data_IF_474569626890
#
_entry.id   IF_474569626890
#
_cell.length_a   1.000
_cell.length_b   1.000
_cell.length_c   1.000
_cell.angle_alpha   90.00
_cell.angle_beta   90.00
_cell.angle_gamma   90.00
#
_symmetry.space_group_name_H-M   'P 1'
#
loop_
_entity.id
_entity.type
_entity.pdbx_description
1 polymer ?
#
# COMPACT_ATOMS: atom_id res chain seq x y z
N UNK A 1 -42.65 68.13 -27.49
CA UNK A 1 -43.42 66.48 -28.05
C UNK A 1 -41.76 65.85 -28.63
N UNK A 2 -40.99 65.30 -27.45
CA UNK A 2 -41.06 63.76 -27.74
C UNK A 2 -40.70 63.30 -28.58
N UNK A 3 -39.68 62.52 -28.68
CA UNK A 3 -38.68 61.31 -28.35
C UNK A 3 -37.88 60.74 -28.43
N UNK A 4 -37.00 60.57 -28.26
CA UNK A 4 -35.72 59.15 -27.99
C UNK A 4 -34.90 58.66 -29.14
N UNK A 5 -33.88 58.86 -29.81
CA UNK A 5 -32.92 57.44 -28.54
C UNK A 5 -32.73 56.97 -29.93
N UNK A 6 -31.27 56.48 -30.71
CA UNK A 6 -30.10 55.94 -30.41
C UNK A 6 -29.92 54.41 -31.29
N UNK A 7 -29.07 54.34 -31.82
CA UNK A 7 -28.23 53.25 -31.40
C UNK A 7 -26.84 53.45 -32.84
N UNK A 8 -25.65 52.94 -31.83
CA UNK A 8 -24.72 52.50 -32.73
C UNK A 8 -23.99 51.29 -32.96
N UNK A 9 -23.66 51.68 -34.42
CA UNK A 9 -23.06 50.35 -34.78
C UNK A 9 -21.89 50.24 -35.74
N UNK A 10 -20.74 49.94 -34.67
CA UNK A 10 -19.71 49.96 -34.83
C UNK A 10 -19.43 48.38 -35.50
N UNK A 11 -18.73 47.85 -36.55
CA UNK A 11 -18.53 46.38 -37.07
C UNK A 11 -18.10 45.81 -36.13
N UNK A 12 -18.06 44.37 -35.74
CA UNK A 12 -17.75 43.52 -35.52
C UNK A 12 -15.99 43.29 -35.82
N UNK A 13 -15.40 43.16 -35.07
CA UNK A 13 -13.88 41.86 -34.93
C UNK A 13 -14.21 41.22 -34.47
N UNK A 14 -14.37 39.48 -35.22
CA UNK A 14 -14.16 38.30 -34.96
C UNK A 14 -12.86 38.29 -34.54
N UNK A 15 -12.22 38.42 -33.38
CA UNK A 15 -10.95 37.51 -32.95
C UNK A 15 -11.60 36.26 -32.69
N UNK A 16 -10.71 35.76 -33.34
CA UNK A 16 -10.56 33.58 -33.10
C UNK A 16 -9.75 33.57 -31.98
N UNK A 17 -10.87 34.02 -30.50
CA UNK A 17 -9.36 32.96 -29.60
C UNK A 17 -9.60 31.58 -29.78
N UNK A 18 -8.39 30.94 -30.30
CA UNK A 18 -8.14 29.77 -30.32
C UNK A 18 -7.91 29.23 -28.94
N UNK A 19 -8.95 28.97 -28.35
CA UNK A 19 -8.48 28.36 -26.95
C UNK A 19 -8.14 26.76 -27.37
N UNK A 20 -7.25 26.33 -27.53
CA UNK A 20 -6.42 25.39 -27.59
C UNK A 20 -6.16 25.16 -25.90
N UNK A 21 -7.48 24.18 -25.67
CA UNK A 21 -7.96 23.13 -24.62
C UNK A 21 -6.66 21.84 -24.44
N UNK A 22 -5.96 22.62 -22.97
CA UNK A 22 -5.08 22.11 -22.73
C UNK A 22 -5.27 20.40 -22.43
N UNK A 23 -4.46 19.36 -23.26
CA UNK A 23 -5.21 18.10 -22.92
C UNK A 23 -4.33 17.77 -22.02
N UNK A 24 -4.59 17.41 -20.85
CA UNK A 24 -3.85 16.70 -19.75
C UNK A 24 -4.09 14.96 -19.59
N UNK A 25 -2.67 14.73 -19.69
CA UNK A 25 -2.45 13.48 -20.12
C UNK A 25 -2.04 12.97 -18.45
N UNK A 26 -2.46 11.67 -18.08
CA UNK A 26 -2.88 11.23 -16.56
C UNK A 26 -1.56 10.14 -16.91
N UNK A 27 -0.38 10.44 -15.87
CA UNK A 27 0.82 9.14 -15.81
C UNK A 27 1.06 8.60 -15.12
N UNK A 28 1.48 7.41 -15.38
CA UNK A 28 1.10 6.58 -14.42
C UNK A 28 2.79 5.63 -13.72
N UNK A 29 2.57 6.14 -13.23
CA UNK A 29 4.54 5.59 -11.94
C UNK A 29 3.93 4.79 -11.35
N UNK A 30 4.91 3.66 -11.56
CA UNK A 30 4.94 2.00 -10.47
C UNK A 30 6.37 1.92 -10.13
N UNK A 31 6.29 1.58 -8.55
CA UNK A 31 7.78 1.62 -7.84
C UNK A 31 7.57 0.94 -7.21
N UNK A 32 8.66 -0.13 -6.62
CA UNK A 32 8.24 -1.24 -5.16
C UNK A 32 9.72 -1.76 -4.87
N UNK A 33 9.97 -1.53 -4.05
CA UNK A 33 11.03 -2.55 -3.32
C UNK A 33 10.86 -3.10 -2.26
N UNK A 34 11.73 -3.71 -1.20
CA UNK A 34 11.93 -4.59 -0.24
C UNK A 34 13.12 -5.07 0.41
N UNK A 35 13.38 -4.76 1.74
CA UNK A 35 14.14 -5.32 2.67
C UNK A 35 14.10 -5.71 3.76
N UNK A 36 15.16 -6.60 4.11
CA UNK A 36 15.37 -6.94 5.55
C UNK A 36 14.95 -6.10 5.95
N UNK A 37 14.63 -6.50 7.58
CA UNK A 37 14.50 -5.44 8.85
C UNK A 37 15.85 -5.18 9.14
N UNK A 38 15.70 -4.02 9.25
CA UNK A 38 17.33 -2.95 10.09
C UNK A 38 18.09 -3.58 10.95
N UNK A 39 17.35 -4.48 12.03
CA UNK A 39 18.39 -5.36 13.22
C UNK A 39 17.70 -6.84 13.15
N UNK A 40 18.98 -7.55 12.73
CA UNK A 40 18.92 -8.79 12.80
C UNK A 40 18.54 -9.02 14.65
N UNK A 41 17.74 -10.34 14.70
CA UNK A 41 17.57 -10.86 15.59
C UNK A 41 19.01 -11.97 16.00
N UNK A 42 19.58 -11.70 17.26
CA UNK A 42 20.74 -12.60 18.00
C UNK A 42 20.28 -13.77 18.77
N UNK A 43 19.64 -14.49 17.94
CA UNK A 43 19.40 -15.87 18.83
C UNK A 43 20.58 -16.23 19.62
N UNK A 44 20.72 -15.87 21.14
CA UNK A 44 21.83 -16.49 22.01
C UNK A 44 21.75 -18.06 22.00
N UNK A 45 22.87 -18.61 21.13
CA UNK A 45 23.57 -20.18 21.24
C UNK A 45 24.28 -20.55 20.49
N UNK A 46 25.48 -19.65 20.70
CA UNK A 46 26.85 -20.34 21.11
C UNK A 46 27.26 -20.78 19.28
N UNK A 47 26.56 -20.47 18.20
CA UNK A 47 26.77 -20.65 16.77
C UNK A 47 26.22 -19.45 15.90
N UNK A 48 26.82 -19.02 15.01
CA UNK A 48 26.84 -17.80 14.02
C UNK A 48 25.03 -17.23 13.85
N UNK A 49 25.14 -15.86 14.22
CA UNK A 49 24.39 -14.76 14.18
C UNK A 49 23.92 -15.46 12.68
N UNK A 50 22.37 -15.88 12.80
CA UNK A 50 21.61 -16.37 11.77
C UNK A 50 20.68 -15.33 11.40
N UNK A 51 21.12 -14.67 10.08
CA UNK A 51 20.57 -13.87 9.30
C UNK A 51 19.42 -14.42 8.72
N UNK A 52 18.37 -13.65 9.34
CA UNK A 52 17.01 -14.21 8.63
C UNK A 52 17.13 -13.61 7.96
N UNK A 53 16.44 -14.47 6.34
CA UNK A 53 16.23 -13.43 5.06
C UNK A 53 14.91 -13.39 5.36
N UNK A 54 14.97 -11.96 4.35
CA UNK A 54 13.59 -11.59 4.04
C UNK A 54 12.08 -12.17 3.45
N UNK A 55 11.17 -12.10 4.48
CA UNK A 55 10.10 -13.57 4.09
C UNK A 55 8.90 -12.41 3.10
N UNK A 56 9.04 -11.11 3.22
CA UNK A 56 8.23 -10.01 2.46
C UNK A 56 8.60 -10.59 0.74
N UNK A 57 7.46 -10.65 -0.29
CA UNK A 57 7.23 -10.58 -1.58
C UNK A 57 6.51 -9.17 -2.00
N UNK A 58 6.79 -8.67 -3.47
CA UNK A 58 5.85 -7.55 -4.07
C UNK A 58 5.98 -8.09 -5.25
N UNK A 59 4.87 -7.54 -6.29
CA UNK A 59 4.63 -8.08 -7.66
C UNK A 59 4.20 -6.68 -8.36
N UNK A 60 5.13 -5.90 -9.03
CA UNK A 60 4.18 -5.08 -9.88
C UNK A 60 3.93 -5.71 -11.79
N UNK A 61 3.14 -5.48 -11.87
CA UNK A 61 2.71 -6.26 -13.46
C UNK A 61 2.03 -4.95 -14.20
N UNK A 62 2.65 -4.16 -15.24
CA UNK A 62 1.85 -3.00 -16.00
C UNK A 62 1.63 -4.08 -17.56
N UNK A 63 0.29 -3.77 -18.10
CA UNK A 63 -0.32 -4.62 -19.39
C UNK A 63 -1.32 -3.21 -19.84
N UNK A 64 -0.45 -2.14 -20.60
CA UNK A 64 -1.23 -1.13 -21.16
C UNK A 64 -1.65 -0.27 -20.25
N UNK A 65 -3.03 0.14 -20.39
CA UNK A 65 -3.33 0.73 -19.16
C UNK A 65 -4.25 -0.09 -17.82
N UNK A 66 -3.43 -1.14 -17.67
CA UNK A 66 -3.83 -2.45 -16.84
C UNK A 66 -2.45 -2.21 -15.50
N UNK A 67 -2.38 -2.33 -14.14
CA UNK A 67 -1.30 -2.33 -13.53
C UNK A 67 -1.99 -2.85 -12.49
N UNK A 68 -1.18 -4.05 -11.90
CA UNK A 68 -1.68 -5.36 -11.00
C UNK A 68 -0.12 -4.98 -10.16
N UNK A 69 -0.58 -4.84 -8.79
CA UNK A 69 0.53 -4.52 -7.63
C UNK A 69 -0.26 -5.49 -6.77
N UNK A 70 0.95 -6.18 -5.71
CA UNK A 70 0.65 -6.81 -4.75
C UNK A 70 2.21 -6.96 -4.00
N UNK A 71 1.45 -7.17 -2.31
CA UNK A 71 2.31 -6.90 -1.35
C UNK A 71 1.75 -8.03 -0.35
N UNK A 72 2.57 -9.08 0.16
CA UNK A 72 2.84 -10.50 1.03
C UNK A 72 3.77 -10.31 2.06
N UNK A 73 3.16 -10.61 3.09
CA UNK A 73 4.23 -10.97 4.36
C UNK A 73 4.04 -12.13 4.54
N UNK A 74 5.26 -12.45 4.58
CA UNK A 74 5.70 -14.11 5.12
C UNK A 74 5.90 -14.53 6.56
N UNK A 75 5.18 -14.77 7.23
CA UNK A 75 4.92 -15.09 8.83
C UNK A 75 6.17 -15.98 8.97
N UNK A 76 7.38 -16.01 9.09
CA UNK A 76 8.23 -17.48 9.24
C UNK A 76 8.75 -17.27 10.39
N UNK A 77 8.01 -17.06 11.39
CA UNK A 77 7.86 -17.14 13.31
C UNK A 77 7.28 -18.35 13.48
N UNK A 78 6.06 -18.51 12.23
CA UNK A 78 4.84 -19.35 13.23
C UNK A 78 4.40 -20.41 12.19
N UNK A 79 5.74 -20.54 11.05
CA UNK A 79 5.77 -21.27 9.59
C UNK A 79 7.18 -22.30 9.45
N UNK A 80 6.96 -22.63 7.73
CA UNK A 80 7.94 -23.24 7.36
C UNK A 80 8.38 -22.69 5.59
N UNK A 81 9.14 -21.79 5.57
CA UNK A 81 8.94 -21.75 3.84
C UNK A 81 7.87 -20.21 3.97
N UNK A 82 7.62 -19.54 4.67
CA UNK A 82 6.88 -18.28 4.64
C UNK A 82 7.11 -17.46 3.27
N UNK A 83 8.25 -16.79 3.11
CA UNK A 83 8.86 -16.07 2.16
C UNK A 83 8.43 -17.08 0.55
N UNK A 84 8.57 -18.27 0.81
CA UNK A 84 8.19 -19.06 -0.57
C UNK A 84 7.02 -19.06 -0.78
N UNK A 85 5.94 -18.86 0.04
CA UNK A 85 4.19 -19.30 -0.09
C UNK A 85 4.04 -17.21 -0.07
N UNK A 86 4.83 -16.62 0.45
CA UNK A 86 4.46 -14.97 -0.08
C UNK A 86 4.66 -14.97 -1.66
N UNK A 87 5.31 -15.26 -2.34
CA UNK A 87 6.38 -15.42 -3.22
C UNK A 87 5.51 -16.03 -4.45
N UNK A 88 4.72 -17.37 -3.77
CA UNK A 88 4.16 -17.60 -4.89
C UNK A 88 2.38 -17.21 -4.95
N UNK A 89 1.86 -16.57 -3.42
CA UNK A 89 0.64 -15.69 -3.28
C UNK A 89 0.56 -14.47 -4.34
N UNK A 90 2.10 -14.00 -4.77
CA UNK A 90 2.08 -12.46 -5.64
C UNK A 90 2.51 -13.52 -6.69
N UNK A 91 3.32 -14.29 -7.26
CA UNK A 91 3.62 -14.29 -8.85
C UNK A 91 2.32 -14.99 -9.15
N UNK A 92 1.47 -15.95 -8.51
CA UNK A 92 0.47 -16.59 -9.48
C UNK A 92 -1.02 -15.82 -9.48
N UNK A 93 -0.88 -14.77 -8.43
CA UNK A 93 -2.24 -13.65 -9.30
C UNK A 93 -2.41 -13.30 -10.04
N UNK A 94 -3.94 -13.74 -10.20
CA UNK A 94 -4.45 -13.59 -11.71
C UNK A 94 -4.63 -12.15 -12.32
N UNK A 95 -4.93 -12.10 -13.27
CA UNK A 95 -5.54 -10.75 -14.16
C UNK A 95 -6.49 -10.41 -13.54
N UNK A 96 -7.32 -11.04 -13.37
CA UNK A 96 -8.91 -10.56 -12.58
C UNK A 96 -8.59 -10.17 -11.69
N UNK A 97 -9.54 -9.21 -11.25
CA UNK A 97 -9.55 -8.83 -9.50
C UNK A 97 -10.25 -10.22 -8.69
N UNK A 98 -9.87 -10.51 -8.29
CA UNK A 98 -10.44 -11.55 -6.56
C UNK A 98 -11.10 -10.47 -6.01
N UNK A 99 -12.48 -10.60 -5.59
CA UNK A 99 -13.84 -10.07 -5.12
C UNK A 99 -14.10 -10.63 -3.89
N UNK A 100 -14.35 -11.71 -3.82
CA UNK A 100 -14.92 -12.44 -2.77
C UNK A 100 -14.18 -13.69 -2.32
N UNK A 101 -14.56 -14.32 -1.17
CA UNK A 101 -13.98 -15.32 -0.39
C UNK A 101 -14.10 -16.52 -1.36
N UNK A 102 -14.98 -16.92 -2.66
CA UNK A 102 -15.05 -18.10 -3.05
C UNK A 102 -13.76 -17.88 -3.97
N UNK A 103 -13.34 -16.75 -4.89
CA UNK A 103 -12.85 -16.26 -5.75
C UNK A 103 -10.98 -16.46 -5.72
N UNK A 104 -11.34 -16.00 -3.63
CA UNK A 104 -9.56 -16.12 -3.09
C UNK A 104 -9.30 -17.29 -3.38
N UNK A 105 -10.14 -18.47 -2.62
CA UNK A 105 -10.21 -19.24 -1.89
C UNK A 105 -9.89 -20.45 -3.79
N UNK A 106 -10.78 -20.26 -4.62
CA UNK A 106 -10.91 -20.74 -5.87
C UNK A 106 -9.42 -20.72 -6.80
N UNK A 107 -9.13 -19.44 -5.99
CA UNK A 107 -7.33 -19.06 -7.39
C UNK A 107 -6.37 -19.73 -6.23
N UNK A 108 -6.23 -20.05 -4.96
CA UNK A 108 -5.55 -20.70 -3.77
C UNK A 108 -5.21 -22.46 -4.45
N UNK A 109 -6.59 -22.68 -4.58
CA UNK A 109 -6.78 -24.29 -4.77
C UNK A 109 -6.20 -24.69 -6.61
N UNK A 110 -6.43 -23.55 -7.22
CA UNK A 110 -5.25 -23.60 -8.70
C UNK A 110 -3.42 -24.22 -8.26
N UNK A 111 -3.12 -23.63 -6.88
CA UNK A 111 -1.93 -23.86 -7.34
C UNK A 111 -1.20 -24.23 -5.67
N UNK A 112 -2.40 -24.57 -4.76
CA UNK A 112 -1.57 -24.84 -3.21
C UNK A 112 -0.36 -26.11 -2.88
N UNK A 113 -1.58 -26.92 -4.19
CA UNK A 113 -0.66 -28.75 -4.27
C UNK A 113 0.72 -28.65 -4.61
N UNK A 114 1.44 -28.13 -5.72
CA UNK A 114 2.10 -27.68 -6.47
C UNK A 114 3.38 -27.21 -5.48
N UNK A 115 3.05 -25.93 -4.61
CA UNK A 115 3.93 -25.69 -3.74
C UNK A 115 4.18 -26.37 -2.33
N UNK A 116 2.70 -27.12 -1.98
CA UNK A 116 3.10 -28.30 -0.87
C UNK A 116 3.90 -29.54 -1.01
N UNK A 117 3.39 -29.97 -2.46
CA UNK A 117 4.48 -30.85 -2.86
C UNK A 117 5.87 -30.60 -3.40
N UNK A 118 6.62 -29.52 -3.95
CA UNK A 118 7.56 -29.06 -3.31
C UNK A 118 8.43 -28.55 -2.52
N UNK A 119 7.33 -28.35 -1.23
CA UNK A 119 8.09 -27.48 -0.12
C UNK A 119 8.05 -28.73 0.62
N UNK A 120 7.57 -30.01 0.64
CA UNK A 120 7.73 -31.30 1.23
C UNK A 120 9.10 -31.79 1.21
N UNK A 121 9.30 -32.08 -0.19
CA UNK A 121 10.46 -32.28 -1.20
C UNK A 121 11.61 -32.23 -0.51
N UNK A 122 11.67 -30.57 -0.06
CA UNK A 122 13.00 -29.78 0.32
C UNK A 122 13.00 -30.14 1.56
N UNK A 123 12.09 -30.70 2.67
CA UNK A 123 12.36 -31.30 3.92
C UNK A 123 12.51 -32.57 3.81
N UNK A 124 12.30 -33.39 2.48
CA UNK A 124 12.28 -35.02 2.85
C UNK A 124 12.93 -35.84 3.95
N UNK A 125 14.14 -35.11 3.94
CA UNK A 125 15.32 -35.58 4.57
C UNK A 125 15.58 -35.14 5.87
N UNK A 126 14.57 -34.11 6.40
CA UNK A 126 14.70 -33.89 7.72
C UNK A 126 13.42 -33.81 8.58
N UNK A 127 13.33 -35.07 9.37
CA UNK A 127 11.70 -34.93 9.71
C UNK A 127 11.39 -33.91 10.84
N UNK A 128 12.49 -33.27 11.06
CA UNK A 128 12.17 -32.45 11.60
C UNK A 128 11.05 -30.65 11.62
N UNK A 129 11.77 -30.34 10.18
CA UNK A 129 11.33 -29.46 9.46
C UNK A 129 10.06 -29.89 8.81
N UNK A 130 9.93 -31.01 7.85
CA UNK A 130 8.96 -31.66 7.57
C UNK A 130 7.87 -32.00 8.58
N UNK A 131 8.14 -32.57 9.59
CA UNK A 131 6.63 -32.46 10.34
C UNK A 131 6.34 -31.22 11.10
N UNK A 132 7.10 -29.95 10.70
CA UNK A 132 6.87 -28.58 11.08
C UNK A 132 5.85 -28.17 10.04
N UNK A 133 6.50 -28.51 8.77
CA UNK A 133 5.99 -28.14 7.62
C UNK A 133 3.99 -28.66 7.17
N UNK A 134 4.03 -30.32 7.76
CA UNK A 134 3.07 -30.51 7.53
C UNK A 134 1.56 -30.18 8.92
N UNK A 135 2.14 -30.00 9.98
CA UNK A 135 1.51 -29.71 11.06
C UNK A 135 1.27 -27.98 10.91
N UNK A 136 2.12 -27.20 10.62
CA UNK A 136 1.75 -25.60 10.59
C UNK A 136 1.67 -25.13 9.40
N UNK A 137 2.14 -25.61 8.05
CA UNK A 137 2.18 -24.93 6.79
C UNK A 137 3.16 -23.98 6.87
N UNK A 138 2.58 -22.75 5.92
CA UNK A 138 2.94 -21.56 5.44
C UNK A 138 2.40 -20.38 5.41
N UNK A 139 3.39 -19.40 5.96
CA UNK A 139 1.55 -18.03 6.50
C UNK A 139 2.31 -17.20 5.75
N UNK A 140 0.83 -16.12 5.15
CA UNK A 140 1.59 -15.12 4.56
C UNK A 140 -0.05 -13.65 4.55
N UNK A 141 0.34 -12.98 4.85
CA UNK A 141 -0.55 -12.05 4.39
C UNK A 141 -0.77 -11.72 3.01
N UNK A 142 -1.96 -11.20 2.31
CA UNK A 142 -1.84 -10.50 0.98
C UNK A 142 -2.58 -9.52 0.73
N UNK A 143 -1.97 -8.26 0.61
CA UNK A 143 -2.75 -7.08 -0.30
C UNK A 143 -2.56 -7.39 -1.79
N UNK A 144 -3.49 -6.65 -2.74
CA UNK A 144 -3.14 -6.58 -3.91
C UNK A 144 -4.14 -5.26 -4.49
N UNK A 145 -3.93 -4.89 -5.42
CA UNK A 145 -4.40 -3.78 -6.27
C UNK A 145 -4.72 -4.17 -7.86
N UNK A 146 -5.71 -3.99 -8.76
CA UNK A 146 -5.79 -4.15 -10.04
C UNK A 146 -6.11 -2.66 -10.49
N UNK A 147 -5.30 -1.80 -10.89
CA UNK A 147 -5.87 -0.74 -11.57
C UNK A 147 -6.05 -0.72 -13.01
N UNK A 148 -6.87 -0.13 -13.49
CA UNK A 148 -7.47 -0.01 -14.61
C UNK A 148 -7.84 1.92 -14.88
N UNK A 149 -6.87 2.16 -15.86
CA UNK A 149 -7.51 3.16 -16.76
C UNK A 149 -8.91 3.31 -17.56
N UNK A 150 -9.81 4.17 -17.23
CA UNK A 150 -11.31 4.59 -17.71
C UNK A 150 -11.10 5.71 -18.40
N UNK A 151 -10.80 5.78 -19.21
CA UNK A 151 -11.05 7.06 -20.11
C UNK A 151 -10.13 8.15 -19.26
N UNK A 152 -10.42 9.09 -18.51
CA UNK A 152 -9.59 10.31 -17.81
C UNK A 152 -9.67 9.54 -16.40
N UNK A 153 -10.57 8.31 -15.64
CA UNK A 153 -10.25 8.29 -14.60
C UNK A 153 -9.41 6.79 -14.28
N UNK A 154 -9.26 6.67 -12.96
CA UNK A 154 -8.47 5.20 -12.38
C UNK A 154 -9.86 4.32 -11.79
N UNK A 155 -10.05 3.21 -12.08
CA UNK A 155 -10.76 2.52 -11.42
C UNK A 155 -9.68 1.08 -10.33
N UNK A 156 -10.00 1.29 -9.40
CA UNK A 156 -9.05 0.62 -8.11
C UNK A 156 -9.94 -0.77 -7.82
N UNK A 157 -9.41 -1.33 -7.96
CA UNK A 157 -10.02 -3.12 -6.99
C UNK A 157 -9.14 -3.53 -6.64
N UNK A 158 -9.30 -3.92 -5.23
CA UNK A 158 -8.66 -4.14 -4.00
C UNK A 158 -8.88 -5.45 -3.17
N UNK A 159 -7.90 -6.08 -3.03
CA UNK A 159 -8.11 -7.32 -2.00
C UNK A 159 -7.41 -7.19 -1.22
N UNK A 160 -7.43 -7.48 0.26
CA UNK A 160 -6.68 -7.77 1.24
C UNK A 160 -7.46 -8.85 2.33
N UNK A 161 -6.54 -9.52 3.17
CA UNK A 161 -6.46 -10.63 3.53
C UNK A 161 -5.14 -10.56 4.65
N UNK A 162 -5.52 -9.98 6.54
CA UNK A 162 -4.19 -9.99 7.32
C UNK A 162 -4.24 -8.68 6.99
N UNK A 163 -3.02 -8.04 7.59
CA UNK A 163 -2.57 -7.02 8.31
C UNK A 163 -1.52 -5.95 7.01
N UNK A 164 -0.89 -6.89 6.16
CA UNK A 164 -0.39 -5.65 5.06
C UNK A 164 -1.33 -4.34 4.58
N UNK A 165 -0.70 -3.70 4.07
CA UNK A 165 -1.84 -2.10 4.31
C UNK A 165 -1.97 -1.70 2.48
N UNK A 166 -3.23 -1.23 2.54
CA UNK A 166 -3.80 -0.59 0.74
C UNK A 166 -4.08 0.73 1.73
N UNK A 167 -3.49 1.76 1.40
CA UNK A 167 -3.83 3.57 1.21
C UNK A 167 -4.35 4.05 -0.48
N UNK A 168 -5.00 4.88 -0.71
CA UNK A 168 -5.24 5.34 -1.64
C UNK A 168 -5.46 6.64 -1.05
N UNK A 169 -4.26 7.61 -1.29
CA UNK A 169 -3.93 9.10 -1.28
C UNK A 169 -4.55 9.64 -2.75
N UNK A 170 -5.78 10.48 -2.44
CA UNK A 170 -5.72 11.83 -3.45
C UNK A 170 -5.67 13.05 -3.12
N UNK A 171 -4.55 13.92 -3.76
CA UNK A 171 -4.12 14.98 -4.30
C UNK A 171 -5.42 16.10 -4.42
N UNK A 172 -5.39 17.14 -4.16
CA UNK A 172 -6.19 18.21 -4.78
C UNK A 172 -5.23 19.79 -4.27
N UNK A 173 -4.30 20.36 -5.69
CA UNK A 173 -3.37 20.89 -5.31
C UNK A 173 -2.61 20.78 -3.85
N UNK A 174 -2.42 21.16 -2.53
CA UNK A 174 -1.65 21.25 -1.61
C UNK A 174 -2.48 20.12 -0.47
N UNK A 175 -3.53 19.79 -0.90
CA UNK A 175 -4.45 19.29 -0.02
C UNK A 175 -4.28 17.66 -0.06
N UNK A 176 -4.10 16.55 0.82
CA UNK A 176 -3.79 15.29 0.91
C UNK A 176 -4.95 14.59 1.39
N UNK A 177 -6.07 13.66 1.04
CA UNK A 177 -6.77 13.03 1.63
C UNK A 177 -6.72 11.50 1.92
N UNK A 178 -6.95 10.65 2.93
CA UNK A 178 -7.16 9.42 2.52
C UNK A 178 -8.42 8.88 2.25
N UNK A 179 -8.59 8.73 1.10
CA UNK A 179 -9.85 7.85 0.37
C UNK A 179 -10.20 6.58 0.06
N UNK A 180 -9.08 5.63 0.61
CA UNK A 180 -9.40 4.30 0.77
C UNK A 180 -8.37 3.79 1.51
N UNK A 181 -8.57 2.70 2.29
CA UNK A 181 -8.15 2.22 3.70
C UNK A 181 -8.19 0.69 3.93
N UNK A 182 -7.46 -0.45 3.10
CA UNK A 182 -7.33 -1.66 3.95
C UNK A 182 -6.32 -2.25 4.93
N UNK A 183 -6.52 -2.80 5.88
CA UNK A 183 -7.18 -2.76 6.59
C UNK A 183 -8.18 -1.31 7.49
N UNK A 184 -9.36 -1.16 7.44
CA UNK A 184 -9.65 0.43 7.51
C UNK A 184 -9.61 0.68 9.11
N UNK A 185 -8.81 -0.11 9.77
CA UNK A 185 -8.74 1.26 11.19
C UNK A 185 -7.13 0.30 11.65
N UNK A 186 -6.91 1.21 12.88
CA UNK A 186 -5.67 1.27 13.44
C UNK A 186 -5.59 -0.26 14.58
N UNK A 187 -6.66 -0.14 14.87
CA UNK A 187 -7.24 -2.00 16.15
C UNK A 187 -6.83 -2.88 14.96
N UNK A 188 -7.28 -3.42 13.66
CA UNK A 188 -6.71 -4.26 12.83
C UNK A 188 -5.24 -4.41 12.88
N UNK A 189 -3.97 -3.19 12.52
CA UNK A 189 -2.93 -2.86 12.89
C UNK A 189 -2.53 -3.50 14.56
N UNK A 190 -3.27 -3.72 15.16
CA UNK A 190 -2.95 -4.19 16.60
C UNK A 190 -3.35 -5.51 17.06
N UNK A 191 -4.28 -5.92 16.14
CA UNK A 191 -4.03 -7.54 16.40
C UNK A 191 -3.64 -8.51 15.86
N UNK A 192 -3.42 -9.61 16.14
CA UNK A 192 -2.74 -10.61 15.43
C UNK A 192 -3.61 -11.11 14.01
N UNK A 193 -2.36 -11.00 13.23
CA UNK A 193 -3.16 -11.24 11.96
C UNK A 193 -3.62 -12.44 11.69
N UNK A 194 -5.02 -12.58 10.56
CA UNK A 194 -5.23 -13.55 10.15
C UNK A 194 -4.11 -13.82 8.72
N UNK A 195 -4.12 -15.37 8.50
CA UNK A 195 -2.83 -15.42 7.51
C UNK A 195 -3.22 -16.85 6.45
N UNK A 196 -3.06 -16.64 5.35
CA UNK A 196 -3.28 -17.57 4.70
C UNK A 196 -2.19 -18.45 4.70
N UNK A 197 -2.65 -19.70 4.91
CA UNK A 197 -1.87 -20.47 4.73
C UNK A 197 -2.41 -21.80 3.88
N UNK A 198 -1.33 -22.94 3.00
CA UNK A 198 -1.34 -23.46 1.80
C UNK A 198 -2.12 -24.69 2.18
N UNK A 199 -2.06 -25.04 3.51
CA UNK A 199 -3.10 -25.95 3.88
C UNK A 199 -4.35 -26.20 4.75
N UNK A 200 -4.68 -24.50 5.35
CA UNK A 200 -5.97 -24.27 5.57
C UNK A 200 -6.84 -23.37 4.73
N UNK A 201 -8.18 -23.40 4.64
CA UNK A 201 -9.09 -22.35 3.89
C UNK A 201 -8.94 -21.29 5.22
N UNK A 202 -9.31 -19.80 3.78
CA UNK A 202 -9.29 -18.42 4.35
C UNK A 202 -10.20 -18.64 5.52
N UNK A 203 -10.98 -17.64 6.18
CA UNK A 203 -12.03 -16.69 6.56
C UNK A 203 -12.59 -16.09 5.91
N UNK A 204 -13.85 -16.24 5.39
CA UNK A 204 -14.52 -15.82 4.67
C UNK A 204 -14.99 -14.29 5.19
N UNK A 205 -14.79 -14.50 6.12
CA UNK A 205 -15.45 -12.66 7.48
C UNK A 205 -14.16 -12.12 7.12
N UNK A 206 -12.80 -12.56 7.11
CA UNK A 206 -11.28 -11.69 6.94
C UNK A 206 -10.90 -11.61 5.71
N UNK A 207 -11.78 -11.58 4.54
CA UNK A 207 -11.97 -11.52 3.16
C UNK A 207 -12.16 -9.81 3.02
N UNK A 208 -11.44 -9.05 2.44
CA UNK A 208 -12.01 -7.67 2.62
C UNK A 208 -11.17 -7.49 1.14
N UNK A 209 -12.30 -6.59 0.81
CA UNK A 209 -12.26 -6.41 -0.75
C UNK A 209 -12.85 -4.72 -0.90
N UNK A 210 -12.19 -3.80 -1.99
CA UNK A 210 -13.16 -2.85 -2.08
C UNK A 210 -13.29 -1.98 -4.02
N UNK A 211 -13.62 -1.66 -4.35
CA UNK A 211 -13.80 -0.86 -5.43
C UNK A 211 -13.38 0.63 -5.33
N UNK A 212 -12.63 1.52 -5.52
CA UNK A 212 -12.45 2.63 -5.75
C UNK A 212 -12.38 3.30 -7.02
N UNK A 213 -12.57 4.56 -6.70
CA UNK A 213 -13.30 5.24 -8.81
C UNK A 213 -12.31 6.67 -7.97
N UNK A 214 -11.30 7.43 -9.02
CA UNK A 214 -10.65 8.51 -8.55
C UNK A 214 -10.58 9.21 -10.23
N UNK A 215 -11.04 10.61 -10.29
CA UNK A 215 -10.39 11.71 -11.15
C UNK A 215 -9.23 12.75 -10.69
N UNK A 216 -8.99 12.38 -9.58
CA UNK A 216 -7.80 13.19 -8.79
C UNK A 216 -6.77 12.71 -8.75
N UNK A 217 -5.49 13.38 -8.76
CA UNK A 217 -4.37 12.40 -8.76
C UNK A 217 -4.31 11.82 -6.95
N UNK A 218 -3.60 11.11 -7.45
CA UNK A 218 -3.22 10.28 -6.75
C UNK A 218 -2.11 9.22 -6.38
N UNK A 219 -2.15 8.94 -4.93
CA UNK A 219 -1.12 7.97 -4.82
C UNK A 219 -1.67 6.61 -3.86
N UNK A 220 -1.29 5.44 -4.67
CA UNK A 220 -2.30 4.06 -3.68
C UNK A 220 -0.68 3.35 -3.89
N UNK A 221 -0.73 3.28 -2.64
CA UNK A 221 0.15 2.48 -1.30
C UNK A 221 -0.19 1.32 -0.90
N UNK A 222 0.74 0.14 -0.97
CA UNK A 222 1.09 -1.10 -0.91
C UNK A 222 1.95 -1.35 -0.15
N UNK A 223 1.78 -1.99 1.10
CA UNK A 223 3.34 -2.35 2.41
C UNK A 223 2.73 -3.36 2.95
N UNK A 224 3.92 -3.68 3.65
CA UNK A 224 4.02 -5.00 4.89
C UNK A 224 3.58 -4.13 6.14
N UNK A 225 3.26 -4.88 6.81
CA UNK A 225 2.88 -4.30 8.19
C UNK A 225 3.52 -3.01 8.67
N UNK A 226 4.46 -3.62 9.17
CA UNK A 226 5.48 -2.21 9.92
C UNK A 226 5.64 -0.70 8.93
N UNK A 227 5.99 -1.04 8.09
CA UNK A 227 6.40 -0.30 6.66
C UNK A 227 4.78 0.73 6.33
N UNK A 228 3.29 -0.23 6.66
CA UNK A 228 2.11 0.33 6.14
C UNK A 228 1.58 1.37 7.43
N UNK A 229 1.96 0.74 8.87
CA UNK A 229 2.41 1.16 10.06
C UNK A 229 2.77 2.43 10.10
N UNK A 230 3.99 2.55 9.86
CA UNK A 230 5.06 3.84 9.79
C UNK A 230 3.81 4.97 8.72
N UNK A 231 3.43 4.92 7.52
CA UNK A 231 2.74 5.76 6.83
C UNK A 231 1.45 5.68 7.19
N UNK A 232 0.87 5.25 7.45
CA UNK A 232 -0.50 5.59 8.35
C UNK A 232 0.06 6.72 9.34
N UNK A 233 0.48 6.43 10.37
CA UNK A 233 1.00 6.89 11.63
C UNK A 233 1.78 8.37 10.96
N UNK A 234 2.22 8.52 10.41
CA UNK A 234 2.88 9.89 9.89
C UNK A 234 1.88 10.54 9.25
N UNK A 235 0.65 9.82 8.54
CA UNK A 235 -0.27 10.89 8.04
C UNK A 235 -1.17 11.33 9.22
N UNK A 236 -1.52 10.65 10.14
CA UNK A 236 -2.38 10.90 11.01
C UNK A 236 -1.79 11.98 12.06
N UNK A 237 -0.53 11.69 12.23
CA UNK A 237 0.12 12.98 13.12
C UNK A 237 -0.11 14.47 12.34
N UNK A 238 0.15 13.98 10.88
CA UNK A 238 -0.06 15.23 9.88
C UNK A 238 -1.46 15.98 10.72
N UNK A 239 -2.57 15.19 10.19
CA UNK A 239 -3.51 15.34 10.11
C UNK A 239 -3.94 15.92 11.89
N UNK A 240 -3.55 15.45 12.88
CA UNK A 240 -3.97 15.46 13.59
C UNK A 240 -2.50 17.09 14.54
N UNK A 241 -1.94 17.65 13.73
CA UNK A 241 -1.74 18.89 13.88
C UNK A 241 -1.94 19.91 12.34
N UNK A 242 -2.98 19.20 11.38
CA UNK A 242 -3.89 20.27 10.90
C UNK A 242 -4.92 20.80 11.65
N UNK A 243 -5.54 21.94 12.05
CA UNK A 243 -6.64 22.32 11.94
C UNK A 243 -7.68 22.38 10.89
N UNK A 244 -7.93 21.55 10.19
CA UNK A 244 -8.36 20.91 9.12
C UNK A 244 -10.13 20.90 9.43
N UNK A 245 -11.59 21.69 8.67
CA UNK A 245 -12.54 21.25 8.81
C UNK A 245 -13.42 20.75 8.14
N UNK A 246 -12.56 19.91 7.43
CA UNK A 246 -13.22 19.19 6.48
C UNK A 246 -12.52 17.80 6.88
N UNK A 247 -12.81 16.60 7.10
CA UNK A 247 -12.17 15.33 7.35
C UNK A 247 -13.08 14.47 6.95
N UNK A 248 -12.77 13.58 5.88
CA UNK A 248 -13.73 12.28 5.64
C UNK A 248 -14.15 11.15 6.47
N UNK A 249 -15.37 10.51 6.65
CA UNK A 249 -15.71 9.87 7.70
C UNK A 249 -14.94 8.74 8.51
N UNK A 250 -14.03 8.51 7.56
CA UNK A 250 -13.16 7.20 7.39
C UNK A 250 -11.63 8.02 8.36
N UNK A 251 -11.29 9.32 7.79
CA UNK A 251 -10.22 9.95 8.41
C UNK A 251 -10.56 10.48 9.57
N UNK A 252 -11.94 10.76 10.35
CA UNK A 252 -12.09 11.35 11.46
C UNK A 252 -12.15 10.27 12.27
N UNK A 253 -12.93 8.98 11.38
CA UNK A 253 -12.88 7.39 13.13
C UNK A 253 -10.85 7.23 13.02
N UNK A 254 -10.14 7.31 12.02
CA UNK A 254 -8.67 6.87 12.43
C UNK A 254 -8.24 7.69 12.87
N UNK A 255 -8.23 8.77 12.92
CA UNK A 255 -7.91 10.21 13.41
C UNK A 255 -8.24 9.96 15.13
N UNK A 256 -9.39 9.82 15.48
CA UNK A 256 -10.32 9.45 16.70
C UNK A 256 -9.39 7.90 17.33
N UNK A 257 -9.01 6.79 16.88
CA UNK A 257 -8.22 5.75 16.71
C UNK A 257 -6.64 6.12 17.40
N UNK A 258 -6.13 7.54 16.67
CA UNK A 258 -4.93 7.54 16.83
C UNK A 258 -4.80 8.74 18.18
N UNK A 259 -5.66 9.43 17.75
CA UNK A 259 -6.03 10.35 19.45
C UNK A 259 -6.19 9.10 20.57
N UNK A 260 -7.13 8.47 20.83
CA UNK A 260 -6.97 7.19 21.87
C UNK A 260 -5.50 6.61 22.14
N UNK A 261 -4.92 6.06 21.14
CA UNK A 261 -3.70 5.40 21.09
C UNK A 261 -2.37 6.48 21.70
N UNK A 262 -2.90 7.48 21.35
CA UNK A 262 -1.52 8.74 21.78
C UNK A 262 -1.66 9.10 23.26
N UNK A 263 -3.07 9.20 24.23
CA UNK A 263 -3.50 9.11 25.08
C UNK A 263 -3.40 8.38 26.35
N UNK A 264 -3.71 7.07 25.87
CA UNK A 264 -4.43 6.00 26.70
C UNK A 264 -4.06 4.55 26.20
N UNK A 265 -3.26 3.99 25.00
CA UNK A 265 -2.76 3.23 24.61
C UNK A 265 -1.70 2.69 25.17
N UNK A 266 -1.11 1.30 25.69
CA UNK A 266 -0.09 0.56 25.87
C UNK A 266 0.72 -0.33 25.44
N UNK A 267 0.26 -0.68 23.94
CA UNK A 267 0.25 -1.20 22.59
C UNK A 267 1.99 -1.00 22.30
N UNK A 268 2.55 -1.61 21.87
CA UNK A 268 3.57 -1.58 20.84
C UNK A 268 3.57 -0.74 20.05
N UNK A 269 2.25 -0.67 18.94
CA UNK A 269 1.87 0.36 18.22
C UNK A 269 1.34 1.64 18.97
N UNK A 270 0.77 1.83 20.52
CA UNK A 270 0.60 3.21 20.86
C UNK A 270 2.18 3.65 21.07
N UNK A 271 2.78 3.39 21.41
CA UNK A 271 4.90 3.29 21.35
C UNK A 271 5.36 4.08 20.23
N UNK A 272 4.66 3.57 19.21
CA UNK A 272 4.84 4.19 17.91
C UNK A 272 4.22 5.32 17.25
N UNK A 273 2.61 5.06 18.00
CA UNK A 273 1.87 6.92 17.54
C UNK A 273 2.14 7.72 18.30
N UNK A 274 2.99 7.44 20.08
CA UNK A 274 3.45 8.60 20.58
C UNK A 274 4.77 9.22 20.12
N UNK A 275 5.73 8.43 19.49
CA UNK A 275 6.65 9.06 18.93
C UNK A 275 6.32 9.68 17.33
N UNK A 276 5.75 9.22 16.73
CA UNK A 276 5.13 10.08 15.70
C UNK A 276 4.42 11.24 16.02
N UNK A 277 3.46 11.41 17.21
CA UNK A 277 3.26 13.14 17.66
C UNK A 277 3.90 13.60 18.05
N UNK A 278 5.16 13.63 18.30
CA UNK A 278 6.30 14.15 18.61
C UNK A 278 7.49 15.07 17.75
N UNK A 279 7.37 14.38 16.69
CA UNK A 279 7.77 14.68 14.97
C UNK A 279 6.80 15.77 14.61
N UNK A 280 7.11 17.13 14.12
CA UNK A 280 6.31 17.69 13.48
C UNK A 280 6.38 17.06 11.59
N UNK A 281 5.32 16.84 11.51
CA UNK A 281 4.90 16.96 10.23
C UNK A 281 5.09 17.86 9.06
N UNK A 282 5.12 18.31 8.16
CA UNK A 282 5.21 19.88 7.20
C UNK A 282 4.21 19.36 6.71
N UNK A 283 4.58 18.73 4.85
CA UNK A 283 3.43 18.47 3.99
C UNK A 283 3.99 16.94 3.99
N UNK A 284 2.68 16.67 4.40
CA UNK A 284 2.76 14.76 3.75
C UNK A 284 2.91 14.19 2.23
N UNK A 285 2.29 15.00 1.88
CA UNK A 285 2.57 14.85 0.04
C UNK A 285 3.75 14.86 -0.18
N UNK A 286 4.77 15.86 0.41
CA UNK A 286 6.12 16.25 0.28
C UNK A 286 6.65 14.54 0.88
N UNK A 287 6.60 13.97 2.16
CA UNK A 287 6.93 12.99 2.85
C UNK A 287 6.56 11.62 1.56
N UNK A 288 5.29 11.30 1.32
CA UNK A 288 4.69 10.46 0.32
C UNK A 288 5.67 10.44 -0.99
N UNK A 289 6.34 11.62 -1.30
CA UNK A 289 7.21 11.55 -3.03
C UNK A 289 8.63 11.72 -2.87
N UNK A 290 9.01 12.11 -1.36
CA UNK A 290 10.38 11.35 -1.15
C UNK A 290 10.26 9.76 -1.27
N UNK A 291 9.56 8.99 -0.61
CA UNK A 291 9.23 7.71 0.09
C UNK A 291 9.07 6.98 -1.41
N UNK A 292 8.36 7.62 -2.25
CA UNK A 292 8.42 7.10 -3.53
C UNK A 292 9.63 7.34 -4.52
N UNK A 293 10.59 8.58 -4.55
CA UNK A 293 11.89 8.61 -4.62
C UNK A 293 13.00 7.30 -3.83
N UNK A 294 12.31 7.72 -3.11
CA UNK A 294 13.67 6.14 -2.52
C UNK A 294 13.37 4.68 -3.34
N UNK A 295 12.19 4.40 -3.82
CA UNK A 295 11.99 3.13 -4.52
C UNK A 295 12.77 3.12 -5.24
N UNK A 296 13.51 4.33 -6.11
CA UNK A 296 14.43 4.19 -7.38
C UNK A 296 15.46 3.19 -7.26
N UNK A 297 15.85 3.17 -6.01
CA UNK A 297 17.05 1.84 -6.02
C UNK A 297 17.15 1.59 -4.53
N UNK A 298 17.65 0.37 -4.56
CA UNK A 298 17.29 -0.58 -3.09
C UNK A 298 18.09 0.11 -2.26
N UNK A 299 19.13 0.57 -2.60
CA UNK A 299 19.93 1.34 -1.26
C UNK A 299 19.45 2.29 -0.92
N UNK A 300 18.32 3.05 -1.83
CA UNK A 300 17.74 4.53 -1.64
C UNK A 300 17.03 4.19 -0.66
N UNK A 301 15.65 2.88 -0.54
CA UNK A 301 14.77 2.03 0.15
C UNK A 301 15.42 2.02 1.23
N UNK A 302 16.22 1.18 1.75
CA UNK A 302 17.45 0.78 2.40
C UNK A 302 17.56 1.60 3.59
N UNK A 303 18.23 3.05 2.85
CA UNK A 303 18.77 4.07 3.43
C UNK A 303 17.13 4.26 4.48
N UNK A 304 16.28 4.82 4.01
CA UNK A 304 15.14 5.14 4.46
C UNK A 304 14.51 4.66 5.39
N UNK A 305 14.32 3.32 5.19
CA UNK A 305 13.88 2.59 6.12
C UNK A 305 15.11 2.21 7.18
N UNK A 306 16.38 2.20 7.22
CA UNK A 306 17.25 2.50 8.50
C UNK A 306 17.53 4.09 9.04
N UNK A 307 16.90 5.07 8.30
CA UNK A 307 16.74 6.30 9.35
C UNK A 307 15.27 6.32 9.77
N UNK A 308 14.40 5.90 8.97
CA UNK A 308 13.06 6.11 10.24
C UNK A 308 13.12 4.69 11.21
N UNK A 309 13.85 3.70 11.23
CA UNK A 309 14.32 3.12 12.63
C UNK A 309 15.09 3.37 13.23
N UNK A 310 15.67 4.40 12.76
CA UNK A 310 16.91 5.18 14.06
C UNK A 310 15.85 5.76 14.87
N UNK A 311 15.44 6.77 14.29
CA UNK A 311 14.86 7.90 14.65
C UNK A 311 13.47 7.36 15.55
N UNK A 312 13.14 5.99 15.83
CA UNK A 312 11.99 5.05 16.43
C UNK A 312 10.66 5.27 15.54
N UNK A 313 10.63 5.65 14.38
CA UNK A 313 9.02 5.59 13.93
C UNK A 313 8.76 4.47 13.33
N UNK A 314 9.51 3.76 12.95
CA UNK A 314 9.50 2.38 12.00
C UNK A 314 9.86 1.37 13.27
N UNK A 315 8.90 0.77 12.74
CA UNK A 315 9.16 -0.83 13.28
C UNK A 315 10.26 -1.87 13.00
N UNK A 316 10.80 -2.89 14.02
CA UNK A 316 12.22 -3.33 13.62
C UNK A 316 11.45 -4.80 12.71
N UNK A 317 11.24 -4.76 11.19
CA UNK A 317 10.55 -5.67 10.86
C UNK A 317 11.12 -5.62 9.74
N UNK A 318 10.75 -6.95 8.47
CA UNK A 318 11.06 -6.45 6.96
C UNK A 318 9.93 -5.81 6.46
N UNK A 319 10.81 -5.11 5.28
CA UNK A 319 9.96 -4.04 4.82
C UNK A 319 9.42 -3.63 3.60
N UNK A 320 8.24 -3.77 3.36
CA UNK A 320 7.76 -4.31 1.53
C UNK A 320 7.37 -3.10 1.42
N UNK A 321 7.30 -2.00 0.12
CA UNK A 321 6.73 -1.11 -0.25
C UNK A 321 6.45 -0.74 -1.53
N UNK A 322 4.90 -0.92 -1.93
CA UNK A 322 4.92 -0.89 -4.05
C UNK A 322 3.78 0.47 -3.83
N UNK A 323 4.53 1.32 -5.06
CA UNK A 323 3.13 2.75 -5.11
C UNK A 323 3.12 2.65 -6.13
N UNK A 324 1.75 3.32 -6.50
CA UNK A 324 1.28 3.73 -7.49
C UNK A 324 0.91 4.66 -7.62
N UNK A 325 1.85 6.00 -8.34
CA UNK A 325 1.26 7.40 -8.65
C UNK A 325 0.59 7.94 -9.98
N UNK A 326 -0.11 8.19 -9.98
CA UNK A 326 -1.03 9.32 -11.15
C UNK A 326 -0.77 10.66 -10.82
N UNK A 327 -0.16 11.02 -11.90
CA UNK A 327 -0.06 12.61 -11.89
C UNK A 327 -0.58 13.15 -13.58
N UNK A 328 -1.50 14.63 -13.61
CA UNK A 328 -1.60 14.99 -14.05
C UNK A 328 -0.41 15.77 -14.91
N UNK A 329 0.00 15.18 -16.02
CA UNK A 329 0.99 15.67 -16.66
C UNK A 329 0.68 16.66 -17.81
N UNK A 330 1.07 17.98 -17.98
CA UNK A 330 0.97 18.65 -19.05
C UNK A 330 1.52 17.81 -20.66
N UNK A 331 0.86 18.56 -21.23
CA UNK A 331 1.54 17.61 -22.91
C UNK A 331 1.77 18.31 -23.30
N UNK A 332 3.76 18.58 -23.22
CA UNK A 332 4.63 19.73 -24.00
C UNK A 332 4.16 18.91 -25.17
N UNK A 333 2.96 20.01 -26.10
CA UNK A 333 2.59 19.95 -27.23
C UNK A 333 4.50 19.82 -27.77
N UNK A 334 4.86 18.78 -28.29
CA UNK A 334 5.98 19.13 -28.97
C UNK A 334 5.28 19.87 -30.68
N UNK A 335 6.08 20.81 -30.22
CA UNK A 335 5.77 21.28 -32.15
C UNK A 335 6.91 21.16 -33.21
N UNK A 336 6.05 20.69 -34.11
CA UNK A 336 6.97 20.41 -35.06
C UNK A 336 7.56 19.18 -35.17
#
# INVERSE_FOLDING_TARGET
MSSQESTCCAAHVIEDENDVALVLVKTLKVKGQTTAKPKNDVINASVQAVVRQNEDRFRLKRAGDHILAAVADGAGSSGMYCGAWAEKLVTKLPDTPIKTYDDLNGWIDGFWEEFSTHSKSLCANNPGQHNKLVKEGSFSTLVSCWLKKDGEDVVLDCLNYGDSTLYLFEIEGEDIHLSGCLPGSLASQEADPFLLNWKDLPKAEQVQSASYKSDKEAMVVLASDGMGLYILLRYLAFLAGQNKPNLSDDETKLLAEYRQLVQSGSTPVANYARAHAQEVVGNFKDELERLFTSLDTEEGYQKMVGERYEEGLLPNDDSTLAMIAFKAEEENGGGQ
#
